data_IF_199025227444
#
_entry.id   IF_199025227444
#
_cell.length_a   1.000
_cell.length_b   1.000
_cell.length_c   1.000
_cell.angle_alpha   90.00
_cell.angle_beta   90.00
_cell.angle_gamma   90.00
#
_symmetry.space_group_name_H-M   'P 1'
#
loop_
_entity.id
_entity.type
_entity.pdbx_description
1 polymer ?
#
# COMPACT_ATOMS: atom_id res chain seq x y z
N UNK A 1 7.84 3.57 14.57
CA UNK A 1 5.90 3.67 14.23
C UNK A 1 6.70 4.81 12.99
N UNK A 2 6.86 4.03 11.58
CA UNK A 2 7.12 4.33 10.53
C UNK A 2 5.97 4.39 9.05
N UNK A 3 5.00 3.03 9.52
CA UNK A 3 4.35 2.97 8.13
C UNK A 3 2.82 4.13 7.78
N UNK A 4 2.13 4.19 9.29
CA UNK A 4 1.16 4.91 8.81
C UNK A 4 0.72 6.62 8.17
N UNK A 5 2.29 7.02 8.27
CA UNK A 5 2.49 8.34 7.70
C UNK A 5 2.90 8.55 6.13
N UNK A 6 3.80 7.01 6.08
CA UNK A 6 4.15 7.02 4.63
C UNK A 6 2.85 7.04 3.56
N UNK A 7 2.13 5.96 3.96
CA UNK A 7 0.58 5.67 3.39
C UNK A 7 -0.29 7.14 3.13
N UNK A 8 -0.16 7.66 4.02
CA UNK A 8 -1.37 8.76 3.95
C UNK A 8 -0.59 9.72 3.05
N UNK A 9 0.59 9.92 2.64
CA UNK A 9 1.38 10.77 2.12
C UNK A 9 1.21 10.50 1.11
N UNK A 10 1.59 9.05 0.61
CA UNK A 10 1.81 8.65 -0.60
C UNK A 10 -0.38 8.95 -1.96
N UNK A 11 -0.67 8.74 -0.73
CA UNK A 11 -2.19 8.90 -0.86
C UNK A 11 -2.84 10.18 -1.62
N UNK A 12 -2.57 10.81 -0.47
CA UNK A 12 -2.66 12.32 -0.19
C UNK A 12 -1.77 12.97 -1.87
N UNK A 13 -0.42 12.41 -2.36
CA UNK A 13 0.06 13.05 -3.60
C UNK A 13 -0.67 12.43 -4.74
N UNK A 14 -1.86 11.20 -4.57
CA UNK A 14 -2.37 10.68 -5.78
C UNK A 14 -3.27 11.13 -6.00
N UNK A 15 -4.29 11.72 -4.85
CA UNK A 15 -5.43 12.47 -4.96
C UNK A 15 -5.22 13.66 -5.45
N UNK A 16 -4.11 14.33 -5.18
CA UNK A 16 -3.43 16.01 -5.29
C UNK A 16 -3.10 15.90 -7.35
N UNK A 17 -2.45 14.80 -7.41
CA UNK A 17 -2.19 14.89 -8.89
C UNK A 17 -3.46 14.43 -9.43
N UNK A 18 -4.29 13.61 -9.23
CA UNK A 18 -5.39 13.28 -9.92
C UNK A 18 -6.50 14.30 -9.80
N UNK A 19 -6.58 15.97 -9.19
CA UNK A 19 -7.28 16.54 -8.95
C UNK A 19 -8.43 16.46 -8.45
N UNK A 20 -8.76 15.22 -7.58
CA UNK A 20 -9.11 14.65 -6.62
C UNK A 20 -9.68 15.26 -5.43
N UNK A 21 -10.55 16.39 -5.41
CA UNK A 21 -10.90 17.40 -4.08
C UNK A 21 -12.43 17.34 -4.43
N UNK A 22 -12.70 17.81 -3.19
CA UNK A 22 -14.20 17.75 -2.55
C UNK A 22 -14.91 19.62 -3.46
N UNK A 23 -15.98 19.57 -2.94
CA UNK A 23 -16.65 20.87 -3.21
C UNK A 23 -15.35 22.29 -3.23
N UNK A 24 -15.11 22.32 -2.07
CA UNK A 24 -14.22 22.93 -1.41
C UNK A 24 -12.51 23.47 -1.98
N UNK A 25 -12.74 21.94 -2.67
CA UNK A 25 -11.07 22.31 -3.30
C UNK A 25 -10.38 21.84 -2.16
N UNK A 26 -10.93 20.96 -1.45
CA UNK A 26 -9.50 19.79 -0.27
C UNK A 26 -10.03 18.55 -0.42
N UNK A 27 -8.38 17.86 -0.15
CA UNK A 27 -8.75 16.97 -0.06
C UNK A 27 -9.39 15.79 1.33
N UNK A 28 -10.45 15.23 0.79
CA UNK A 28 -11.13 14.88 2.18
C UNK A 28 -10.28 13.64 3.08
N UNK A 29 -10.13 14.03 4.27
CA UNK A 29 -8.92 13.20 4.88
C UNK A 29 -9.46 12.07 5.60
N UNK A 30 -10.90 11.66 5.24
CA UNK A 30 -11.36 10.42 5.58
C UNK A 30 -11.14 9.04 4.38
N UNK A 31 -11.30 10.07 3.25
CA UNK A 31 -10.80 9.50 1.78
C UNK A 31 -9.54 9.01 2.21
N UNK A 32 -8.62 10.17 2.66
CA UNK A 32 -7.29 9.51 2.74
C UNK A 32 -7.00 8.44 3.90
N UNK A 33 -7.14 8.16 5.03
CA UNK A 33 -7.25 7.51 5.76
C UNK A 33 -7.92 5.49 5.24
N UNK A 34 -8.96 6.20 4.53
CA UNK A 34 -9.57 4.43 3.68
C UNK A 34 -8.48 4.02 2.54
N UNK A 35 -8.21 5.04 1.56
CA UNK A 35 -7.28 4.59 0.91
C UNK A 35 -6.01 4.11 1.00
N UNK A 36 -5.34 4.73 2.35
CA UNK A 36 -4.35 4.36 2.95
C UNK A 36 -4.16 3.11 3.61
N UNK A 37 -5.59 2.81 4.53
CA UNK A 37 -5.64 1.55 4.46
C UNK A 37 -5.79 0.01 3.82
N UNK A 38 -6.40 1.02 2.37
CA UNK A 38 -6.62 -0.48 1.53
C UNK A 38 -4.68 -0.76 0.97
N UNK A 39 -3.99 0.62 0.98
CA UNK A 39 -2.54 0.48 0.42
C UNK A 39 -1.99 -0.43 1.16
N UNK A 40 -2.16 -0.35 2.21
CA UNK A 40 -1.25 -1.34 3.03
C UNK A 40 -1.83 -2.24 3.48
N UNK A 41 -3.31 -3.14 3.47
CA UNK A 41 -3.68 -4.28 3.42
C UNK A 41 -3.45 -4.89 1.81
N UNK A 42 -3.22 -4.17 0.67
CA UNK A 42 -2.79 -4.85 -0.98
C UNK A 42 -1.13 -4.88 -0.80
N UNK A 43 -0.54 -4.28 -0.17
CA UNK A 43 0.77 -4.35 0.37
C UNK A 43 0.86 -5.23 1.32
N UNK A 44 0.43 -5.49 1.89
CA UNK A 44 0.74 -6.94 2.65
C UNK A 44 0.28 -7.95 1.98
N UNK A 45 -0.66 -8.10 1.56
CA UNK A 45 -1.11 -9.24 0.58
C UNK A 45 0.30 -10.00 -0.55
N UNK A 46 0.81 -8.78 -1.26
CA UNK A 46 1.31 -8.82 -2.08
C UNK A 46 2.52 -9.27 -1.64
N UNK A 47 3.22 -8.26 -0.51
CA UNK A 47 4.52 -9.43 -0.19
C UNK A 47 4.64 -10.63 0.46
N UNK A 48 3.13 -11.14 1.20
CA UNK A 48 3.00 -12.25 1.75
C UNK A 48 3.17 -13.44 0.44
N UNK A 49 2.67 -12.76 -0.62
CA UNK A 49 2.28 -13.65 -2.13
C UNK A 49 3.60 -13.82 -2.36
N UNK A 50 4.78 -13.27 -2.17
CA UNK A 50 6.15 -13.98 -2.91
C UNK A 50 6.50 -14.63 -2.37
N UNK A 51 6.58 -15.15 -1.01
CA UNK A 51 7.09 -15.97 0.37
C UNK A 51 6.48 -17.31 -0.31
N UNK A 52 7.51 -18.31 0.09
CA UNK A 52 6.99 -19.98 -0.09
C UNK A 52 5.66 -20.58 0.80
N UNK A 53 5.28 -21.68 0.62
CA UNK A 53 4.18 -21.89 1.37
C UNK A 53 4.55 -22.23 2.65
N UNK A 54 6.21 -22.51 2.94
CA UNK A 54 6.85 -22.69 4.70
C UNK A 54 6.70 -21.47 4.84
N UNK A 55 7.42 -20.42 4.31
CA UNK A 55 8.13 -19.58 5.20
C UNK A 55 6.43 -18.46 5.35
N UNK A 56 5.73 -18.78 4.94
CA UNK A 56 4.01 -18.30 5.12
C UNK A 56 3.88 -18.53 6.32
N UNK A 57 3.96 -19.79 6.60
CA UNK A 57 3.86 -20.70 8.38
C UNK A 57 5.35 -20.00 9.00
N UNK A 58 6.28 -19.87 8.99
CA UNK A 58 7.24 -18.86 9.66
C UNK A 58 6.27 -17.78 9.91
N UNK A 59 5.85 -16.62 8.99
CA UNK A 59 5.63 -15.61 9.39
C UNK A 59 4.49 -15.55 10.26
N UNK A 60 3.53 -16.50 10.05
CA UNK A 60 2.44 -16.27 10.72
C UNK A 60 2.56 -16.75 12.31
N UNK A 61 3.48 -18.12 12.63
CA UNK A 61 4.09 -18.29 14.03
C UNK A 61 4.48 -16.88 14.57
N UNK A 62 5.36 -16.44 13.87
CA UNK A 62 6.05 -14.99 14.13
C UNK A 62 5.01 -13.84 14.57
N UNK A 63 3.86 -13.75 13.72
CA UNK A 63 2.56 -12.83 13.94
C UNK A 63 1.81 -12.97 15.35
N UNK A 64 1.43 -14.83 15.85
CA UNK A 64 0.97 -15.63 16.86
C UNK A 64 2.05 -15.43 18.00
N UNK A 65 3.23 -15.72 17.92
CA UNK A 65 4.10 -14.67 19.09
C UNK A 65 4.40 -13.25 19.12
N UNK A 66 3.35 -12.47 18.83
CA UNK A 66 3.25 -10.96 18.91
C UNK A 66 4.77 -10.47 18.55
N UNK A 67 5.60 -10.98 17.31
CA UNK A 67 6.72 -10.31 17.37
C UNK A 67 6.71 -9.23 17.01
N UNK A 68 7.90 -8.25 17.02
CA UNK A 68 8.02 -6.98 17.28
C UNK A 68 7.88 -6.57 15.44
N UNK A 69 7.37 -4.98 15.31
CA UNK A 69 6.82 -4.77 14.13
C UNK A 69 8.22 -5.08 13.49
N UNK A 70 9.77 -4.76 13.66
CA UNK A 70 10.91 -4.98 13.06
C UNK A 70 11.70 -6.19 12.90
N UNK A 71 11.19 -6.95 13.81
CA UNK A 71 11.40 -8.50 13.68
C UNK A 71 10.53 -9.10 12.28
N UNK A 72 9.18 -8.57 11.93
CA UNK A 72 8.57 -9.27 10.96
C UNK A 72 8.87 -8.54 9.74
N UNK A 73 9.41 -7.10 9.56
CA UNK A 73 9.32 -6.61 8.43
C UNK A 73 11.48 -7.13 7.83
N UNK A 74 12.02 -7.38 9.16
CA UNK A 74 13.24 -7.80 9.10
C UNK A 74 13.09 -9.77 8.06
N UNK A 75 12.26 -10.34 8.86
CA UNK A 75 11.64 -11.61 7.97
C UNK A 75 11.70 -11.52 6.83
N UNK A 76 10.49 -10.43 6.37
CA UNK A 76 10.04 -10.27 4.95
C UNK A 76 11.50 -9.73 4.00
N UNK A 77 12.17 -8.86 4.57
CA UNK A 77 13.28 -8.39 3.83
C UNK A 77 14.26 -9.73 3.21
N UNK A 78 14.26 -10.26 4.21
CA UNK A 78 15.52 -11.86 4.62
C UNK A 78 14.96 -12.47 3.49
N UNK A 79 13.77 -12.91 3.26
CA UNK A 79 12.76 -14.08 2.51
C UNK A 79 12.50 -14.08 1.15
N UNK A 80 11.89 -12.28 0.98
CA UNK A 80 11.83 -11.98 -0.29
C UNK A 80 13.03 -11.02 -1.20
N UNK A 81 13.24 -12.02 -2.32
CA UNK A 81 14.65 -11.62 -3.07
C UNK A 81 14.03 -10.13 -3.54
N UNK A 82 15.03 -9.27 -3.71
CA UNK A 82 14.95 -7.60 -3.84
C UNK A 82 13.85 -7.15 -3.39
N UNK A 83 13.89 -7.41 -2.05
CA UNK A 83 12.17 -6.82 -1.36
C UNK A 83 11.78 -5.22 -1.47
N UNK A 84 13.32 -4.39 -1.44
CA UNK A 84 12.71 -2.94 -2.49
C UNK A 84 12.58 -2.94 -3.05
N UNK A 85 12.75 -3.03 -4.22
CA UNK A 85 12.28 -3.15 -5.74
C UNK A 85 10.77 -3.54 -5.45
N UNK A 86 10.29 -4.91 -5.57
CA UNK A 86 9.25 -5.32 -5.22
C UNK A 86 8.02 -4.68 -4.27
N UNK A 87 8.50 -3.80 -3.37
CA UNK A 87 7.28 -2.75 -2.75
C UNK A 87 7.37 -1.43 -3.76
N UNK A 88 8.35 -0.90 -4.28
CA UNK A 88 8.32 0.12 -5.31
C UNK A 88 8.04 -0.06 -6.77
N UNK A 89 8.11 -1.37 -7.16
CA UNK A 89 7.31 -1.74 -8.41
C UNK A 89 5.65 -2.00 -7.80
N UNK A 90 5.42 -2.22 -6.90
CA UNK A 90 4.05 -2.83 -6.20
C UNK A 90 3.04 -1.33 -6.31
N UNK A 91 3.99 -0.14 -5.66
CA UNK A 91 3.81 1.53 -5.45
C UNK A 91 3.76 1.87 -6.72
N UNK A 92 4.07 1.85 -7.53
CA UNK A 92 4.60 2.24 -8.95
C UNK A 92 2.88 1.64 -10.16
N UNK A 93 3.24 0.26 -9.73
CA UNK A 93 1.67 0.08 -10.32
C UNK A 93 0.53 0.18 -9.45
N UNK A 94 0.43 0.47 -8.21
CA UNK A 94 -0.77 1.23 -7.55
C UNK A 94 -1.17 2.49 -8.20
N UNK A 95 0.05 3.17 -8.48
CA UNK A 95 -0.33 4.67 -8.54
C UNK A 95 -0.80 5.03 -10.26
N UNK A 96 -0.49 3.75 -10.68
CA UNK A 96 -0.64 3.75 -12.50
C UNK A 96 -1.92 3.08 -12.81
N UNK A 97 -2.49 2.53 -12.11
CA UNK A 97 -3.96 1.60 -11.90
C UNK A 97 -4.68 3.13 -11.82
N UNK A 98 -4.67 3.75 -10.14
CA UNK A 98 -5.65 4.12 -9.63
C UNK A 98 -5.56 5.41 -10.83
N UNK A 99 -4.35 6.06 -11.28
CA UNK A 99 -4.42 6.74 -12.47
C UNK A 99 -5.41 6.67 -13.40
N UNK A 100 -5.02 5.27 -14.02
CA UNK A 100 -6.03 4.80 -15.09
C UNK A 100 -7.68 4.63 -15.28
N UNK A 101 -7.94 4.43 -13.96
CA UNK A 101 -9.17 4.13 -13.08
C UNK A 101 -9.71 5.46 -13.16
N UNK A 102 -9.10 6.43 -12.41
CA UNK A 102 -9.39 7.67 -12.99
C UNK A 102 -10.11 8.55 -13.79
N UNK A 103 -8.92 8.20 -14.29
CA UNK A 103 -8.88 9.01 -16.36
C UNK A 103 -10.46 8.39 -16.76
N UNK A 104 -10.61 6.91 -16.93
CA UNK A 104 -11.96 6.04 -17.14
C UNK A 104 -13.33 6.46 -16.93
N UNK A 105 -13.29 6.99 -15.40
CA UNK A 105 -14.51 7.44 -14.48
C UNK A 105 -14.93 9.18 -15.36
N UNK A 106 -13.23 9.49 -14.61
CA UNK A 106 -13.63 10.99 -15.82
C UNK A 106 -13.96 11.31 -17.07
N UNK A 107 -13.72 10.52 -18.01
CA UNK A 107 -14.27 10.01 -19.49
C UNK A 107 -15.70 9.70 -19.21
N UNK A 108 -16.01 8.90 -18.40
CA UNK A 108 -17.63 8.41 -18.67
C UNK A 108 -18.67 9.41 -17.79
N UNK A 109 -18.32 10.35 -16.91
CA UNK A 109 -19.13 11.09 -16.47
C UNK A 109 -18.95 12.91 -17.56
N UNK A 110 -19.02 12.29 -18.48
CA UNK A 110 -19.00 13.88 -19.51
C UNK A 110 -19.67 12.85 -21.03
#
# INVERSE_FOLDING_TARGET
MANKAFSKDFITALLSKANLTDASGKIDATDVERLAEQLEKKMGLFLLSKLSAQDINEYYELVEKNAKTEDLHDFLQNKIPNFSNEQKKFLDDYAYNFFNRTARIKQALK
#
